data_IF_874378395373
#
_entry.id   IF_874378395373
#
_cell.length_a   1.000
_cell.length_b   1.000
_cell.length_c   1.000
_cell.angle_alpha   90.00
_cell.angle_beta   90.00
_cell.angle_gamma   90.00
#
_symmetry.space_group_name_H-M   'P 1'
#
loop_
_entity.id
_entity.type
_entity.pdbx_description
1 polymer ?
#
# COMPACT_ATOMS: atom_id res chain seq x y z
N UNK A 1 12.54 -7.73 20.67
CA UNK A 1 12.57 -8.41 19.75
C UNK A 1 11.70 -7.25 19.05
N UNK A 2 12.19 -7.02 17.59
CA UNK A 2 11.72 -5.85 16.36
C UNK A 2 10.04 -6.66 15.99
N UNK A 3 9.18 -5.72 16.02
CA UNK A 3 8.23 -6.09 15.08
C UNK A 3 8.45 -5.40 13.89
N UNK A 4 8.05 -6.15 12.81
CA UNK A 4 8.45 -5.55 11.38
C UNK A 4 7.25 -5.54 10.06
N UNK A 5 6.58 -4.23 10.54
CA UNK A 5 5.40 -4.00 9.70
C UNK A 5 5.82 -4.24 8.21
N UNK A 6 5.30 -5.26 7.37
CA UNK A 6 5.70 -5.00 5.98
C UNK A 6 4.53 -5.11 5.64
N UNK A 7 3.99 -3.91 4.43
CA UNK A 7 2.86 -2.85 3.95
C UNK A 7 3.44 -2.46 2.56
N UNK A 8 2.35 -3.23 1.76
CA UNK A 8 2.29 -2.43 -0.02
C UNK A 8 1.42 -2.14 -0.45
N UNK A 9 1.44 -0.62 -1.10
CA UNK A 9 0.27 -0.39 -1.88
C UNK A 9 0.23 -0.75 -3.08
N UNK A 10 -0.68 -1.52 -3.39
CA UNK A 10 -0.64 -2.06 -5.03
C UNK A 10 -2.52 -1.33 -5.87
N UNK A 11 -1.66 -0.52 -6.21
CA UNK A 11 -2.63 0.63 -7.41
C UNK A 11 -2.47 1.23 -8.65
N UNK A 12 -3.07 1.12 -9.41
CA UNK A 12 -3.36 1.35 -10.49
C UNK A 12 -4.52 2.63 -10.91
N UNK A 13 -4.20 3.87 -11.43
CA UNK A 13 -5.36 4.46 -11.97
C UNK A 13 -5.43 3.80 -13.33
N UNK A 14 -7.11 4.19 -13.49
CA UNK A 14 -7.58 4.47 -15.19
C UNK A 14 -6.82 5.54 -16.07
N UNK A 15 -6.14 5.51 -17.19
CA UNK A 15 -5.96 6.19 -17.89
C UNK A 15 -7.04 6.78 -19.33
N UNK A 16 -6.80 8.02 -18.91
CA UNK A 16 -7.67 8.60 -19.81
C UNK A 16 -7.37 8.15 -21.47
N UNK A 17 -8.26 8.51 -22.55
CA UNK A 17 -7.51 8.72 -24.18
C UNK A 17 -7.41 10.20 -23.90
N UNK A 18 -6.23 10.22 -24.81
CA UNK A 18 -6.24 11.90 -25.70
C UNK A 18 -7.38 12.49 -26.37
N UNK A 19 -7.79 13.43 -25.40
CA UNK A 19 -8.92 14.12 -26.51
C UNK A 19 -8.58 15.83 -26.94
N UNK A 20 -8.80 15.78 -27.91
CA UNK A 20 -8.53 17.00 -28.55
C UNK A 20 -9.79 17.86 -28.48
N UNK A 21 -9.95 19.47 -28.51
CA UNK A 21 -10.93 20.41 -28.45
C UNK A 21 -12.08 19.70 -30.08
N UNK A 22 -11.75 19.37 -30.76
CA UNK A 22 -12.80 19.14 -31.94
C UNK A 22 -13.51 17.79 -31.91
N UNK A 23 -12.99 16.64 -30.59
CA UNK A 23 -13.38 15.78 -30.16
C UNK A 23 -15.24 15.49 -29.12
N UNK A 24 -14.97 17.12 -28.65
CA UNK A 24 -15.95 17.58 -27.82
C UNK A 24 -17.51 16.96 -28.51
N UNK A 25 -18.25 15.74 -27.76
CA UNK A 25 -19.52 15.63 -27.97
C UNK A 25 -19.03 14.63 -29.42
N UNK A 26 -18.54 13.94 -29.93
CA UNK A 26 -18.37 12.85 -30.78
C UNK A 26 -18.43 11.61 -30.38
N UNK A 27 -18.45 11.27 -28.63
CA UNK A 27 -18.31 10.38 -27.55
C UNK A 27 -17.51 8.60 -28.72
N UNK A 28 -16.18 8.64 -27.89
CA UNK A 28 -15.32 7.17 -28.62
C UNK A 28 -14.99 7.57 -27.09
N UNK A 29 -15.22 6.62 -25.97
CA UNK A 29 -14.58 5.89 -24.43
C UNK A 29 -13.69 6.46 -23.73
N UNK A 30 -14.06 7.03 -22.67
CA UNK A 30 -13.79 7.72 -21.88
C UNK A 30 -11.68 7.15 -21.50
N UNK A 31 -11.32 6.13 -21.62
CA UNK A 31 -10.31 5.62 -20.96
C UNK A 31 -9.66 5.05 -21.71
N UNK A 32 -8.01 4.89 -21.98
CA UNK A 32 -7.38 3.85 -22.88
C UNK A 32 -7.44 2.53 -22.36
N UNK A 33 -8.56 2.33 -22.91
CA UNK A 33 -8.21 0.53 -22.66
C UNK A 33 -7.36 -0.23 -23.40
N UNK A 34 -6.53 0.25 -24.21
CA UNK A 34 -5.38 -0.54 -24.85
C UNK A 34 -4.35 0.01 -23.88
N UNK A 35 -3.43 1.28 -23.29
CA UNK A 35 -2.71 1.63 -22.62
C UNK A 35 -2.91 1.35 -21.32
N UNK A 36 -4.06 1.06 -20.69
CA UNK A 36 -4.24 0.63 -18.99
C UNK A 36 -3.87 -1.37 -19.61
N UNK A 37 -4.74 -1.87 -19.91
CA UNK A 37 -4.39 -3.30 -20.10
C UNK A 37 -3.10 -3.86 -20.50
N UNK A 38 -1.85 -2.95 -21.17
CA UNK A 38 -0.90 -3.28 -21.41
C UNK A 38 -0.22 -2.98 -20.23
N UNK A 39 -0.04 -1.97 -20.20
CA UNK A 39 0.50 -1.36 -18.60
C UNK A 39 0.12 -2.45 -17.68
N UNK A 40 -1.09 -2.61 -17.07
CA UNK A 40 -0.90 -3.52 -16.29
C UNK A 40 -0.68 -4.70 -16.37
N UNK A 41 -0.71 -5.48 -17.50
CA UNK A 41 -0.26 -6.80 -17.45
C UNK A 41 1.41 -6.52 -17.42
N UNK A 42 2.23 -6.03 -17.98
CA UNK A 42 3.23 -5.46 -18.11
C UNK A 42 3.50 -5.66 -16.08
N UNK A 43 3.12 -4.58 -15.65
CA UNK A 43 3.12 -4.70 -14.28
C UNK A 43 3.14 -6.21 -13.38
N UNK A 44 1.90 -6.78 -13.71
CA UNK A 44 1.42 -8.03 -13.20
C UNK A 44 2.44 -8.97 -13.55
N UNK A 45 2.71 -9.22 -14.46
CA UNK A 45 3.43 -10.51 -15.03
C UNK A 45 5.26 -10.11 -14.53
N UNK A 46 5.99 -8.56 -14.50
CA UNK A 46 7.09 -8.60 -14.23
C UNK A 46 7.62 -8.28 -12.33
N UNK A 47 6.04 -7.90 -11.94
CA UNK A 47 6.41 -7.45 -10.09
C UNK A 47 5.49 -8.56 -9.37
N UNK A 48 3.89 -8.13 -9.88
CA UNK A 48 2.87 -8.65 -9.01
C UNK A 48 2.76 -10.34 -8.63
N UNK A 49 2.83 -11.15 -9.69
CA UNK A 49 3.07 -12.48 -9.78
C UNK A 49 4.25 -13.32 -9.20
N UNK A 50 5.36 -12.82 -10.18
CA UNK A 50 6.41 -13.18 -9.44
C UNK A 50 6.68 -13.11 -7.63
N UNK A 51 6.19 -12.25 -7.19
CA UNK A 51 6.78 -11.26 -6.12
C UNK A 51 5.16 -12.21 -5.25
N UNK A 52 4.33 -12.34 -5.42
CA UNK A 52 3.33 -13.00 -5.09
C UNK A 52 3.68 -14.36 -4.36
N UNK A 53 4.03 -14.96 -5.70
CA UNK A 53 4.92 -16.01 -5.57
C UNK A 53 6.35 -16.19 -5.19
N UNK A 54 7.35 -15.22 -4.60
CA UNK A 54 8.32 -15.32 -3.65
C UNK A 54 7.46 -15.57 -2.14
N UNK A 55 6.59 -14.59 -2.04
CA UNK A 55 6.02 -14.67 -0.79
C UNK A 55 5.43 -15.51 -0.10
N UNK A 56 4.73 -15.92 -1.02
CA UNK A 56 3.62 -17.54 -0.25
C UNK A 56 5.20 -18.75 -0.24
N UNK A 57 6.07 -18.72 -0.91
CA UNK A 57 6.87 -19.89 -0.64
C UNK A 57 7.98 -19.31 0.70
N UNK A 58 7.96 -18.22 1.15
CA UNK A 58 8.54 -17.59 2.04
C UNK A 58 8.11 -17.44 3.34
N UNK A 59 6.61 -17.52 3.04
CA UNK A 59 5.21 -17.65 4.66
C UNK A 59 5.46 -18.94 4.28
N UNK A 60 5.43 -19.77 3.69
CA UNK A 60 5.26 -21.41 4.22
C UNK A 60 6.95 -21.81 4.25
N UNK A 61 8.18 -21.61 4.34
CA UNK A 61 9.33 -21.81 3.99
C UNK A 61 10.01 -21.55 5.74
N UNK A 62 9.10 -20.29 6.28
CA UNK A 62 9.16 -19.67 7.82
C UNK A 62 8.29 -20.44 8.66
N UNK A 63 7.76 -21.29 8.65
CA UNK A 63 6.64 -21.67 8.94
C UNK A 63 5.48 -20.83 9.37
N UNK A 64 4.89 -19.93 8.58
CA UNK A 64 3.65 -18.92 8.67
C UNK A 64 4.36 -17.87 9.75
N UNK A 65 5.00 -17.83 9.90
CA UNK A 65 5.80 -16.40 10.70
C UNK A 65 5.83 -15.14 9.70
N UNK A 66 6.26 -15.43 8.83
CA UNK A 66 6.60 -14.55 7.65
C UNK A 66 4.24 -13.71 7.82
N UNK A 67 4.81 -12.29 7.88
CA UNK A 67 3.44 -11.84 8.17
C UNK A 67 3.50 -10.04 6.93
N UNK A 68 2.45 -9.97 6.49
CA UNK A 68 2.32 -9.46 5.21
C UNK A 68 1.27 -8.59 5.17
N UNK A 69 1.07 -6.97 5.13
CA UNK A 69 0.18 -6.37 4.57
C UNK A 69 -0.60 -6.01 3.37
N UNK A 70 -1.10 -5.94 2.33
CA UNK A 70 -1.83 -4.83 1.38
C UNK A 70 -2.70 -3.87 1.19
N UNK A 71 -2.80 -3.14 0.49
CA UNK A 71 -3.73 -2.38 0.28
C UNK A 71 -3.95 -1.84 -1.15
N UNK A 72 -4.68 -3.15 -1.52
CA UNK A 72 -5.49 -3.26 -3.39
C UNK A 72 -6.39 -2.14 -3.51
N UNK A 73 -6.12 -0.35 -4.13
CA UNK A 73 -7.45 -0.10 -4.77
C UNK A 73 -8.26 -0.43 -5.20
N UNK A 74 -9.60 -0.65 -5.39
CA UNK A 74 -11.00 -0.78 -6.17
C UNK A 74 -10.68 -0.45 -7.32
N UNK A 75 -9.77 0.74 -8.24
CA UNK A 75 -9.44 0.71 -9.13
C UNK A 75 -8.66 -0.71 -9.62
N UNK A 76 -7.64 -0.47 -8.76
CA UNK A 76 -6.74 -2.24 -9.49
C UNK A 76 -7.22 -3.24 -9.89
N UNK A 77 -7.96 -3.52 -8.61
CA UNK A 77 -9.23 -4.77 -8.12
C UNK A 77 -9.75 -5.04 -9.48
N UNK A 78 -10.87 -3.60 -10.03
CA UNK A 78 -11.39 -3.61 -11.02
C UNK A 78 -10.40 -4.11 -12.45
N UNK A 79 -9.22 -3.56 -12.78
CA UNK A 79 -8.71 -3.73 -13.68
C UNK A 79 -7.71 -5.01 -13.63
N UNK A 80 -7.57 -5.98 -12.95
CA UNK A 80 -6.95 -7.20 -12.75
C UNK A 80 -8.07 -7.62 -12.46
N UNK A 81 -9.75 -7.66 -12.30
CA UNK A 81 -10.64 -8.44 -13.21
C UNK A 81 -10.94 -8.60 -14.70
N UNK A 82 -10.77 -7.56 -15.22
CA UNK A 82 -10.63 -7.45 -16.52
C UNK A 82 -9.29 -7.77 -18.21
N UNK A 83 -8.41 -7.75 -16.86
CA UNK A 83 -7.01 -7.95 -18.05
C UNK A 83 -6.20 -9.11 -17.46
N UNK A 84 -6.06 -9.44 -16.11
CA UNK A 84 -4.85 -10.33 -15.23
C UNK A 84 -5.96 -10.79 -13.66
N UNK A 85 -7.17 -12.06 -14.32
CA UNK A 85 -7.39 -12.34 -13.49
C UNK A 85 -6.75 -13.28 -12.11
N UNK A 86 -5.70 -13.95 -12.91
CA UNK A 86 -4.73 -14.72 -12.32
C UNK A 86 -4.00 -14.10 -11.37
N UNK A 87 -3.97 -12.51 -11.12
CA UNK A 87 -3.34 -12.36 -10.18
C UNK A 87 -4.08 -12.20 -9.43
N UNK A 88 -5.46 -11.65 -9.23
CA UNK A 88 -6.47 -11.84 -8.59
C UNK A 88 -6.38 -12.80 -7.33
N UNK A 89 -6.47 -14.41 -8.25
CA UNK A 89 -6.11 -15.52 -7.65
C UNK A 89 -4.73 -15.63 -6.93
N UNK A 90 -3.42 -15.75 -7.17
CA UNK A 90 -1.87 -14.94 -6.19
C UNK A 90 -2.58 -14.68 -5.29
N UNK A 91 -3.16 -13.77 -5.26
CA UNK A 91 -3.36 -12.65 -3.77
C UNK A 91 -4.58 -13.53 -3.06
N UNK A 92 -5.84 -13.87 -3.55
CA UNK A 92 -6.40 -15.05 -2.68
C UNK A 92 -5.61 -16.27 -2.03
N UNK A 93 -4.35 -16.82 -2.71
CA UNK A 93 -3.46 -17.87 -2.61
C UNK A 93 -3.03 -17.26 -1.12
N UNK A 94 -2.29 -15.99 -1.14
CA UNK A 94 -1.65 -15.47 -0.15
C UNK A 94 -2.62 -15.00 1.19
N UNK A 95 -3.77 -14.45 0.84
CA UNK A 95 -5.08 -14.14 1.69
C UNK A 95 -5.10 -16.09 2.76
N UNK A 96 -5.53 -16.91 1.88
CA UNK A 96 -5.60 -18.42 2.23
C UNK A 96 -4.46 -18.80 3.45
N UNK A 97 -3.34 -18.25 3.37
CA UNK A 97 -2.22 -18.20 4.39
C UNK A 97 -2.59 -18.49 5.49
N UNK A 98 -3.88 -17.30 6.17
CA UNK A 98 -4.10 -16.41 7.39
C UNK A 98 -2.65 -15.44 7.49
N UNK A 99 -1.60 -15.45 6.88
CA UNK A 99 -0.38 -14.33 7.26
C UNK A 99 -0.56 -13.36 6.66
N UNK A 100 -1.86 -13.06 5.55
CA UNK A 100 -1.94 -11.47 4.85
C UNK A 100 -3.29 -10.84 5.42
N UNK A 101 -2.51 -9.47 5.62
CA UNK A 101 -3.75 -8.60 6.36
C UNK A 101 -3.85 -7.86 4.67
N UNK A 102 -5.80 -7.32 4.14
CA UNK A 102 -5.92 -6.60 3.32
C UNK A 102 -6.53 -5.30 4.09
N UNK A 103 -5.85 -4.37 4.10
CA UNK A 103 -6.06 -3.15 4.35
C UNK A 103 -7.64 -2.07 3.57
N UNK A 104 -8.15 -1.18 4.45
CA UNK A 104 -9.22 -0.58 3.90
C UNK A 104 -8.63 0.67 3.42
N UNK A 105 -9.25 1.15 2.10
CA UNK A 105 -9.02 2.57 1.68
C UNK A 105 -10.12 2.85 1.03
N UNK A 106 -10.09 4.20 0.36
CA UNK A 106 -10.88 4.81 -0.43
C UNK A 106 -10.84 4.17 -1.63
N UNK A 107 -12.72 3.99 -2.37
CA UNK A 107 -12.36 2.77 -3.59
C UNK A 107 -11.81 3.52 -4.67
N UNK A 108 -11.85 4.74 -5.08
CA UNK A 108 -10.97 5.16 -6.03
C UNK A 108 -9.68 5.84 -5.71
N UNK A 109 -9.14 5.62 -4.70
CA UNK A 109 -7.54 6.06 -4.16
C UNK A 109 -7.32 7.21 -4.33
N UNK A 110 -8.93 7.91 -3.64
CA UNK A 110 -9.15 9.50 -4.05
C UNK A 110 -8.76 10.18 -2.51
N UNK A 111 -8.33 11.69 -3.17
CA UNK A 111 -8.14 12.98 -1.77
C UNK A 111 -9.66 13.06 -0.62
N UNK A 112 -10.51 12.40 -0.91
CA UNK A 112 -12.15 12.26 -1.03
C UNK A 112 -11.69 13.04 0.65
N UNK A 113 -10.80 12.33 1.66
CA UNK A 113 -10.86 12.46 3.38
C UNK A 113 -10.38 14.14 3.34
N UNK A 114 -9.90 14.94 2.31
CA UNK A 114 -9.90 16.36 3.00
C UNK A 114 -10.85 17.39 2.12
N UNK A 115 -11.25 16.62 1.29
CA UNK A 115 -12.59 17.37 0.48
C UNK A 115 -14.24 17.16 0.37
N UNK A 116 -14.55 15.78 1.28
CA UNK A 116 -16.25 15.58 1.17
C UNK A 116 -16.23 14.18 2.19
N UNK A 117 -16.39 14.54 3.56
CA UNK A 117 -16.58 13.72 4.50
C UNK A 117 -17.52 12.60 3.85
N UNK A 118 -18.88 12.81 3.35
CA UNK A 118 -19.79 12.38 2.58
C UNK A 118 -19.29 11.03 1.43
N UNK A 119 -18.58 11.74 0.89
CA UNK A 119 -17.88 10.56 -0.35
C UNK A 119 -16.65 9.64 -0.03
N UNK A 120 -15.93 10.12 0.92
CA UNK A 120 -15.09 9.89 1.95
C UNK A 120 -15.50 8.19 2.18
N UNK A 121 -16.65 8.55 2.95
CA UNK A 121 -17.74 7.40 4.04
C UNK A 121 -18.10 6.75 2.55
N UNK A 122 -18.68 7.27 1.45
CA UNK A 122 -19.12 6.23 0.69
C UNK A 122 -18.06 5.52 -0.03
N UNK A 123 -17.23 5.87 -0.47
CA UNK A 123 -15.91 5.31 -0.97
C UNK A 123 -15.23 4.13 0.03
N UNK A 124 -15.33 4.18 0.94
CA UNK A 124 -14.61 3.37 2.12
C UNK A 124 -15.63 2.63 2.15
N UNK A 125 -16.47 2.41 2.45
CA UNK A 125 -17.69 1.17 2.12
C UNK A 125 -17.75 0.23 1.30
N UNK A 126 -17.77 1.40 0.24
CA UNK A 126 -17.54 0.71 -1.00
C UNK A 126 -16.30 -0.35 -1.19
N UNK A 127 -15.35 0.04 -0.69
CA UNK A 127 -14.30 -0.53 -0.78
C UNK A 127 -14.02 -1.57 0.14
N UNK A 128 -14.48 -1.35 1.52
CA UNK A 128 -14.76 -2.61 2.32
C UNK A 128 -15.26 -3.56 1.83
N UNK A 129 -16.84 -3.26 1.29
CA UNK A 129 -17.67 -4.51 0.77
C UNK A 129 -16.84 -5.13 -0.35
N UNK A 130 -16.27 -4.52 -1.13
CA UNK A 130 -15.28 -5.43 -2.36
C UNK A 130 -14.44 -5.88 -1.75
N UNK A 131 -13.09 -5.68 -0.49
CA UNK A 131 -12.60 -6.72 -0.02
C UNK A 131 -12.70 -7.67 0.51
N UNK A 132 -14.11 -7.46 1.06
CA UNK A 132 -14.80 -8.83 1.80
C UNK A 132 -15.73 -9.67 0.80
N UNK A 133 -15.92 -9.39 -0.52
CA UNK A 133 -16.87 -9.81 -1.03
C UNK A 133 -15.97 -10.71 -2.23
N UNK A 134 -14.32 -10.42 -2.18
CA UNK A 134 -13.25 -10.90 -3.06
C UNK A 134 -12.75 -12.03 -2.13
N UNK A 135 -12.25 -11.85 -1.11
CA UNK A 135 -11.47 -12.10 -0.18
C UNK A 135 -11.97 -13.07 1.21
N UNK A 136 -12.96 -12.18 1.86
CA UNK A 136 -13.81 -12.83 2.78
C UNK A 136 -13.35 -12.64 3.96
N UNK A 137 -12.02 -11.21 3.77
CA UNK A 137 -11.69 -9.90 5.24
C UNK A 137 -12.63 -8.70 5.36
N UNK A 138 -13.12 -8.49 6.77
CA UNK A 138 -13.37 -7.30 6.85
C UNK A 138 -11.89 -6.68 7.67
N UNK A 139 -11.58 -5.70 6.60
CA UNK A 139 -10.48 -4.86 7.25
C UNK A 139 -10.43 -4.07 8.65
N UNK A 140 -9.40 -4.08 8.92
CA UNK A 140 -9.45 -3.64 10.34
C UNK A 140 -8.47 -2.02 10.43
N UNK A 141 -7.27 -2.01 9.62
CA UNK A 141 -6.63 -1.21 9.53
C UNK A 141 -7.02 -0.56 8.13
N UNK A 142 -7.02 0.97 8.38
CA UNK A 142 -7.13 1.97 7.25
C UNK A 142 -5.96 2.60 6.50
N UNK A 143 -5.70 2.62 5.25
CA UNK A 143 -4.85 3.73 4.83
C UNK A 143 -5.60 4.91 3.64
N UNK A 144 -5.50 6.18 3.93
CA UNK A 144 -5.96 6.81 3.21
C UNK A 144 -5.05 7.46 2.10
N UNK A 145 -4.95 7.74 0.92
CA UNK A 145 -4.13 8.32 0.01
C UNK A 145 -3.15 9.19 0.24
N UNK A 146 -1.93 8.79 -0.23
CA UNK A 146 -0.69 9.18 0.03
C UNK A 146 -0.43 9.14 1.30
N UNK A 147 -0.77 8.50 2.46
CA UNK A 147 -0.77 8.34 3.80
C UNK A 147 -0.85 9.37 4.31
N UNK A 148 -1.68 10.80 4.26
CA UNK A 148 -2.65 11.69 4.05
C UNK A 148 -3.38 11.54 5.67
N UNK A 149 -2.29 11.78 6.76
CA UNK A 149 -3.53 11.93 7.82
C UNK A 149 -3.84 13.18 8.07
N UNK A 150 -4.83 13.54 9.05
CA UNK A 150 -5.43 14.80 9.82
C UNK A 150 -6.29 14.16 11.45
N UNK A 151 -6.54 15.05 12.20
CA UNK A 151 -6.90 14.27 13.10
C UNK A 151 -8.33 14.07 13.56
N UNK A 152 -9.27 15.05 12.10
CA UNK A 152 -10.64 15.18 11.91
C UNK A 152 -10.50 13.80 10.73
N UNK A 153 -9.43 12.74 10.87
CA UNK A 153 -9.93 11.52 9.55
C UNK A 153 -10.17 10.36 10.48
N UNK A 154 -9.84 10.59 12.07
CA UNK A 154 -9.35 9.56 12.74
C UNK A 154 -10.60 9.01 13.21
N UNK A 155 -12.15 10.13 13.87
CA UNK A 155 -13.32 9.52 14.44
C UNK A 155 -13.98 9.29 13.19
N UNK A 156 -14.00 9.73 11.75
CA UNK A 156 -14.22 9.39 10.75
C UNK A 156 -14.08 7.57 10.72
N UNK A 157 -13.18 7.23 10.38
CA UNK A 157 -12.88 6.02 10.09
C UNK A 157 -13.71 4.79 11.33
N UNK A 158 -13.04 5.19 12.59
CA UNK A 158 -13.83 4.65 13.55
C UNK A 158 -14.68 4.31 14.17
N UNK A 159 -15.94 5.15 13.38
CA UNK A 159 -17.45 5.42 12.96
C UNK A 159 -17.28 3.96 12.08
N UNK A 160 -16.27 3.81 11.10
CA UNK A 160 -16.51 3.02 9.86
C UNK A 160 -16.36 1.65 10.75
N UNK A 161 -15.57 1.28 11.15
CA UNK A 161 -15.02 0.10 12.17
C UNK A 161 -13.92 -0.16 12.28
N UNK A 162 -12.90 0.95 11.78
CA UNK A 162 -11.63 0.78 11.84
C UNK A 162 -10.89 0.77 13.03
N UNK A 163 -9.81 0.38 13.62
CA UNK A 163 -9.05 0.64 15.26
C UNK A 163 -7.62 1.10 15.04
N UNK A 164 -7.00 1.06 13.42
CA UNK A 164 -5.78 1.56 13.15
C UNK A 164 -5.90 2.11 11.98
N UNK A 165 -4.58 3.49 12.07
CA UNK A 165 -4.75 4.04 10.61
C UNK A 165 -2.95 3.67 10.39
N UNK A 166 -2.44 3.75 8.75
CA UNK A 166 -1.15 4.12 8.43
C UNK A 166 -0.98 5.57 8.03
N UNK A 167 -0.39 6.28 8.43
CA UNK A 167 0.21 7.17 7.89
C UNK A 167 1.55 7.61 7.93
N UNK A 168 2.43 8.79 6.91
CA UNK A 168 3.40 9.23 6.88
C UNK A 168 3.33 10.59 7.93
N UNK A 169 4.57 10.67 8.51
CA UNK A 169 5.05 11.98 9.27
C UNK A 169 6.66 12.14 8.93
N UNK A 170 6.67 13.89 7.87
CA UNK A 170 8.22 14.20 7.83
C UNK A 170 8.54 14.58 9.75
N UNK A 171 9.94 14.85 9.14
CA UNK A 171 10.58 15.16 10.52
C UNK A 171 9.87 16.47 10.89
N UNK A 172 9.58 17.02 10.38
CA UNK A 172 8.76 18.76 11.12
C UNK A 172 7.09 18.24 11.97
N UNK A 173 6.61 17.28 11.80
CA UNK A 173 5.50 16.51 12.20
C UNK A 173 6.20 15.94 13.58
N UNK A 174 7.26 14.89 13.32
CA UNK A 174 7.57 13.95 14.88
C UNK A 174 8.65 15.01 15.46
N UNK A 175 9.01 16.01 15.04
CA UNK A 175 10.83 16.36 15.54
C UNK A 175 11.36 15.92 16.13
N UNK A 176 11.61 15.37 17.71
CA UNK A 176 12.37 14.69 18.64
C UNK A 176 11.39 13.15 18.76
N UNK A 177 10.09 12.93 17.93
CA UNK A 177 9.84 11.50 18.25
C UNK A 177 10.08 10.56 17.29
N UNK A 178 10.14 9.00 18.01
CA UNK A 178 10.39 8.42 16.56
C UNK A 178 9.43 7.72 15.94
N UNK A 179 9.11 7.66 15.07
CA UNK A 179 8.07 6.64 14.17
C UNK A 179 8.03 5.36 14.43
N UNK A 180 8.68 4.74 15.29
CA UNK A 180 8.78 3.39 15.54
C UNK A 180 8.09 3.10 16.99
N UNK A 181 7.24 3.92 17.05
CA UNK A 181 6.06 3.93 18.19
C UNK A 181 4.76 4.08 17.42
N UNK A 182 3.97 3.11 18.36
CA UNK A 182 2.24 3.36 17.97
C UNK A 182 2.08 4.36 18.75
N UNK A 183 1.06 5.42 17.84
CA UNK A 183 0.67 6.50 18.44
C UNK A 183 -0.87 6.43 18.99
N UNK A 184 -1.30 7.03 19.51
CA UNK A 184 -2.83 7.03 19.73
C UNK A 184 -3.65 9.16 19.02
N UNK A 185 -4.53 8.64 17.71
CA UNK A 185 -4.75 9.89 17.44
C UNK A 185 -5.66 10.94 18.35
N UNK A 186 -5.22 11.97 17.83
CA UNK A 186 -5.56 13.23 18.75
C UNK A 186 -7.16 13.48 18.68
N UNK A 187 -8.24 13.63 19.62
CA UNK A 187 -9.50 13.21 19.44
C UNK A 187 -9.88 11.65 19.46
N UNK A 188 -9.58 10.58 19.34
CA UNK A 188 -10.19 9.46 19.13
C UNK A 188 -8.68 8.50 19.20
N UNK A 189 -8.58 8.42 20.75
CA UNK A 189 -7.59 7.58 21.63
C UNK A 189 -7.87 6.19 21.42
N UNK A 190 -9.10 5.62 20.50
CA UNK A 190 -9.72 4.26 20.16
C UNK A 190 -8.25 4.19 19.39
N UNK A 191 -8.17 4.91 18.12
CA UNK A 191 -7.60 4.67 16.75
C UNK A 191 -6.00 4.51 16.93
N UNK A 192 -5.46 4.05 16.78
CA UNK A 192 -3.47 3.74 16.92
C UNK A 192 -3.37 3.92 15.27
N UNK A 193 -2.39 4.52 15.44
CA UNK A 193 -1.58 5.58 14.59
C UNK A 193 0.07 5.05 14.23
N UNK A 194 0.13 4.28 13.06
CA UNK A 194 1.50 3.28 12.59
C UNK A 194 1.87 4.51 11.37
N UNK A 195 2.72 5.00 11.88
CA UNK A 195 4.03 5.57 11.45
C UNK A 195 4.99 5.13 10.28
N UNK A 196 4.82 5.58 9.01
CA UNK A 196 5.90 4.73 8.07
C UNK A 196 7.84 5.22 8.79
N UNK A 197 8.00 4.25 8.75
CA UNK A 197 9.93 4.92 8.65
C UNK A 197 10.27 5.15 7.10
N UNK A 198 9.78 6.88 7.28
CA UNK A 198 10.51 6.73 6.02
C UNK A 198 11.88 6.33 5.56
N UNK A 199 13.00 6.63 6.38
CA UNK A 199 14.06 6.07 5.96
C UNK A 199 14.09 5.47 5.52
N UNK A 200 13.84 3.99 6.54
CA UNK A 200 14.36 2.60 6.35
C UNK A 200 13.07 2.17 5.00
N UNK A 201 12.30 2.38 4.99
CA UNK A 201 11.34 2.30 3.49
C UNK A 201 11.92 2.79 2.00
N UNK A 202 12.43 4.22 1.93
CA UNK A 202 12.77 4.28 0.93
C UNK A 202 14.45 3.83 0.60
N UNK A 203 14.94 3.86 1.17
CA UNK A 203 15.99 2.69 1.32
C UNK A 203 15.53 1.59 0.01
N UNK A 204 14.91 1.16 0.88
CA UNK A 204 14.40 -0.47 0.14
C UNK A 204 13.81 0.33 -1.55
N UNK A 205 12.75 1.14 -1.42
CA UNK A 205 11.99 1.51 -2.50
C UNK A 205 12.61 2.12 -3.59
N UNK A 206 13.54 2.95 -3.08
CA UNK A 206 14.43 4.07 -3.97
C UNK A 206 15.45 4.13 -4.35
N UNK A 207 16.69 3.81 -3.13
CA UNK A 207 18.30 4.21 -2.92
C UNK A 207 18.44 2.58 -3.14
N UNK A 208 17.76 1.72 -3.13
CA UNK A 208 18.29 0.18 -3.35
C UNK A 208 18.82 0.04 -5.12
N UNK A 209 18.25 0.67 -6.00
CA UNK A 209 19.14 0.68 -7.28
C UNK A 209 19.85 1.98 -7.78
N UNK A 210 20.39 3.20 -6.59
CA UNK A 210 21.38 3.76 -6.91
C UNK A 210 22.51 3.68 -6.46
N UNK A 211 23.61 3.20 -7.48
CA UNK A 211 24.88 2.90 -7.41
C UNK A 211 25.96 4.70 -6.93
N UNK A 212 24.79 5.58 -6.83
CA UNK A 212 26.01 7.19 -6.20
C UNK A 212 25.50 6.98 -5.31
N UNK A 213 24.37 6.18 -4.58
CA UNK A 213 24.08 6.30 -2.60
C UNK A 213 25.50 5.38 -2.00
N UNK A 214 25.79 6.60 -1.05
CA UNK A 214 27.01 5.88 -0.35
C UNK A 214 26.97 4.53 0.21
N UNK A 215 25.57 3.99 0.97
CA UNK A 215 25.61 2.82 1.36
C UNK A 215 25.69 1.75 0.19
N UNK A 216 25.21 1.65 -1.59
CA UNK A 216 25.19 0.91 -2.20
C UNK A 216 26.27 0.15 -2.27
N UNK A 217 26.37 -1.40 -2.44
CA UNK A 217 24.95 -1.78 -2.59
C UNK A 217 24.39 -2.20 -1.46
N UNK A 218 22.81 -1.94 -1.25
CA UNK A 218 22.21 -2.45 -0.16
C UNK A 218 21.98 -3.93 -0.17
N UNK A 219 22.51 -4.70 1.13
CA UNK A 219 22.91 -6.02 1.16
C UNK A 219 21.59 -6.25 2.54
N UNK A 220 21.16 -7.53 2.19
CA UNK A 220 20.55 -8.10 3.77
C UNK A 220 21.34 -7.41 5.22
N UNK A 221 22.55 -8.39 5.06
CA UNK A 221 23.56 -7.59 6.64
C UNK A 221 23.60 -6.34 7.00
N UNK A 222 23.70 -5.73 5.70
CA UNK A 222 23.86 -4.28 5.96
C UNK A 222 22.48 -3.81 6.97
N UNK A 223 21.34 -3.82 6.08
CA UNK A 223 20.21 -3.58 6.25
C UNK A 223 19.65 -4.09 7.86
N UNK A 224 19.89 -5.49 8.01
CA UNK A 224 19.73 -5.97 9.30
C UNK A 224 20.69 -4.91 10.43
N UNK A 225 22.04 -4.83 9.68
CA UNK A 225 22.83 -3.91 10.99
C UNK A 225 22.19 -2.99 11.44
N UNK A 226 21.71 -2.00 10.50
CA UNK A 226 20.62 -0.64 11.16
C UNK A 226 19.92 -1.26 11.66
N UNK A 227 19.19 -1.96 11.44
CA UNK A 227 17.69 -2.69 12.05
C UNK A 227 18.42 -3.01 13.57
N UNK A 228 19.15 -3.76 14.03
CA UNK A 228 19.84 -3.72 15.01
C UNK A 228 20.30 -2.45 16.03
N UNK A 229 20.79 -1.59 15.05
CA UNK A 229 20.80 -0.72 15.50
C UNK A 229 20.19 0.76 16.60
N UNK A 230 18.87 0.31 16.19
CA UNK A 230 17.54 1.13 16.65
C UNK A 230 17.50 0.91 17.97
N UNK A 231 17.21 1.40 19.12
CA UNK A 231 16.69 1.46 19.97
C UNK A 231 15.85 0.51 20.56
N UNK A 232 16.39 -0.33 21.86
CA UNK A 232 15.53 -1.31 21.99
C UNK A 232 14.20 -1.26 22.77
N UNK A 233 13.84 -0.13 22.94
CA UNK A 233 12.31 0.62 23.35
C UNK A 233 11.44 0.78 22.20
N UNK A 234 12.36 1.27 20.70
CA UNK A 234 11.35 1.24 19.77
C UNK A 234 11.53 -0.16 18.67
N UNK A 235 10.38 -0.63 18.88
CA UNK A 235 10.34 -2.16 19.21
C UNK A 235 9.01 -2.44 17.60
N UNK A 236 8.92 -1.42 16.89
CA UNK A 236 8.10 -1.42 15.85
C UNK A 236 8.62 -0.70 14.67
N UNK A 237 8.41 -1.32 13.23
CA UNK A 237 9.93 -1.17 12.32
C UNK A 237 8.21 -1.17 10.98
N UNK A 238 7.98 0.11 10.85
CA UNK A 238 6.34 -0.09 9.71
C UNK A 238 7.31 0.38 8.71
N UNK A 239 7.48 -0.55 7.73
CA UNK A 239 8.35 -0.26 6.23
C UNK A 239 7.10 -0.41 5.09
N UNK A 240 6.59 0.68 4.61
CA UNK A 240 5.33 1.08 3.94
C UNK A 240 6.07 1.34 2.56
N UNK A 241 5.82 0.80 1.22
CA UNK A 241 6.45 0.89 -0.20
C UNK A 241 5.30 1.02 -0.95
N UNK A 242 5.04 1.14 -2.16
CA UNK A 242 4.41 0.75 -3.33
C UNK A 242 5.11 -0.74 -3.86
N UNK A 243 3.82 -1.45 -4.00
CA UNK A 243 4.17 -2.82 -4.23
C UNK A 243 5.26 -3.12 -5.70
N UNK A 244 4.82 -1.77 -6.96
CA UNK A 244 6.03 -1.72 -7.68
C UNK A 244 7.52 -1.64 -7.62
N UNK A 245 7.80 -1.47 -5.83
CA UNK A 245 9.04 -1.62 -5.69
C UNK A 245 9.49 -2.82 -6.03
N UNK A 246 9.24 -4.07 -5.65
CA UNK A 246 9.64 -5.56 -6.17
C UNK A 246 9.61 -5.69 -7.87
N UNK A 247 10.37 -5.28 -8.60
CA UNK A 247 10.69 -5.46 -9.89
C UNK A 247 9.95 -4.61 -11.29
N UNK A 248 9.00 -3.92 -10.50
CA UNK A 248 8.29 -2.64 -10.94
C UNK A 248 9.69 -1.41 -11.65
N UNK A 249 10.14 -0.73 -10.21
CA UNK A 249 10.22 0.55 -10.35
C UNK A 249 11.81 0.54 -10.60
N UNK A 250 12.74 -0.61 -11.21
CA UNK A 250 14.55 -0.72 -11.25
C UNK A 250 14.01 -1.00 -13.05
N UNK A 251 13.39 -1.25 -13.36
CA UNK A 251 13.23 -1.64 -15.03
C UNK A 251 12.96 -0.56 -15.89
N UNK A 252 12.39 0.95 -15.26
CA UNK A 252 12.60 1.69 -16.02
C UNK A 252 13.36 2.61 -16.62
N UNK A 253 14.75 2.06 -16.45
CA UNK A 253 16.16 3.37 -17.00
C UNK A 253 16.68 2.16 -17.89
N UNK A 254 15.84 1.73 -19.01
CA UNK A 254 16.44 1.19 -19.92
C UNK A 254 15.91 1.47 -21.27
#
# INVERSE_FOLDING_TARGET
>A
MKNICLYFQVHQPFRLNNYSFFQIGSDEAYFDEMMNRDILRRVAYNCYLPFNGLLLRLIESTGYRLQVSFSLSSTVIEQLLWYVPEVLDSFRALVATGCVELLGETAAHSLAAIVSEKEFREQVRAHTHLIYDLFGQMPQTFRNTELIYADSIAPIINDLGFDSILADAGHDVLQWRSPNYIYAAAGCPAVKLLLKNGQLSDDIAFRFADRGWKEWPLSPNRYISWLNAIPGDEQLLNLFMDYETFGGQHNYSQ
#
